data_IF_827392714995
#
_entry.id   IF_827392714995
#
_cell.length_a   1.000
_cell.length_b   1.000
_cell.length_c   1.000
_cell.angle_alpha   90.00
_cell.angle_beta   90.00
_cell.angle_gamma   90.00
#
_symmetry.space_group_name_H-M   'P 1'
#
loop_
_entity.id
_entity.type
_entity.pdbx_description
1 polymer ?
#
# COMPACT_ATOMS: atom_id res chain seq x y z
N UNK A 1 -7.73 12.60 -14.74
CA UNK A 1 -6.54 12.89 -14.19
C UNK A 1 -6.55 10.93 -13.27
N UNK A 2 -6.01 10.50 -13.21
CA UNK A 2 -6.17 9.49 -12.21
C UNK A 2 -5.40 9.69 -10.63
N UNK A 3 -5.60 9.36 -9.67
CA UNK A 3 -5.16 9.81 -8.24
C UNK A 3 -4.06 9.01 -7.88
N UNK A 4 -3.34 7.76 -8.54
CA UNK A 4 -2.21 7.57 -8.79
C UNK A 4 -1.31 8.27 -9.46
N UNK A 5 -1.77 8.81 -10.54
CA UNK A 5 -0.54 9.90 -11.34
C UNK A 5 -0.15 10.97 -10.60
N UNK A 6 -0.76 11.71 -9.53
CA UNK A 6 -0.16 12.45 -8.43
C UNK A 6 1.03 12.21 -7.96
N UNK A 7 1.08 10.61 -7.04
CA UNK A 7 1.82 10.23 -6.35
C UNK A 7 3.29 9.35 -6.89
N UNK A 8 3.22 9.35 -8.16
CA UNK A 8 4.17 8.85 -9.26
C UNK A 8 5.16 10.22 -9.68
N UNK A 9 4.16 10.93 -9.42
CA UNK A 9 5.26 12.31 -10.24
C UNK A 9 5.84 13.07 -9.17
N UNK A 10 6.75 12.71 -8.01
CA UNK A 10 7.25 13.58 -7.20
C UNK A 10 8.84 12.92 -7.37
N UNK A 11 9.22 12.22 -7.82
CA UNK A 11 10.56 11.55 -7.59
C UNK A 11 11.08 11.22 -9.24
N UNK A 12 10.88 12.44 -9.88
CA UNK A 12 12.13 12.72 -11.26
C UNK A 12 11.98 14.32 -12.00
N UNK A 13 12.75 14.25 -10.91
CA UNK A 13 13.84 16.09 -11.85
C UNK A 13 14.38 15.67 -12.54
N UNK A 14 14.24 15.66 -13.87
CA UNK A 14 15.53 16.62 -14.95
C UNK A 14 14.13 15.91 -16.44
N UNK A 15 13.86 17.38 -16.77
CA UNK A 15 13.82 17.38 -18.20
C UNK A 15 12.15 16.84 -18.95
N UNK A 16 11.42 17.52 -19.69
CA UNK A 16 10.75 17.51 -20.39
C UNK A 16 10.35 16.16 -21.32
N UNK A 17 8.91 16.16 -21.60
CA UNK A 17 8.16 15.91 -22.56
C UNK A 17 6.42 15.54 -22.48
N UNK A 18 5.81 16.22 -22.19
CA UNK A 18 4.15 15.89 -21.96
C UNK A 18 4.06 15.16 -23.38
N UNK A 19 3.80 14.17 -23.53
CA UNK A 19 2.89 13.23 -24.50
C UNK A 19 1.75 13.39 -23.82
N UNK A 20 0.94 13.80 -24.29
CA UNK A 20 -0.91 13.50 -24.61
C UNK A 20 -1.52 12.67 -24.79
N UNK A 21 -1.28 11.55 -23.42
CA UNK A 21 -2.25 9.92 -24.29
C UNK A 21 -3.90 10.95 -24.87
N UNK A 22 -4.33 11.03 -25.96
CA UNK A 22 -5.10 10.57 -25.92
C UNK A 22 -5.99 9.82 -25.88
N UNK A 23 -6.82 9.21 -25.10
CA UNK A 23 -8.09 7.91 -25.51
C UNK A 23 -8.77 8.24 -26.66
N UNK A 24 -9.30 7.41 -27.01
CA UNK A 24 -10.17 7.53 -28.11
C UNK A 24 -11.23 6.91 -27.67
N UNK A 25 -12.84 7.37 -27.88
CA UNK A 25 -14.31 7.11 -27.58
C UNK A 25 -14.55 5.76 -27.13
N UNK A 26 -15.31 5.17 -26.71
CA UNK A 26 -15.88 4.22 -26.17
C UNK A 26 -17.36 4.14 -27.20
N UNK A 27 -17.32 2.94 -27.62
CA UNK A 27 -18.71 2.70 -28.76
C UNK A 27 -19.91 2.41 -27.46
N UNK A 28 -20.95 2.25 -27.79
CA UNK A 28 -22.24 2.10 -27.22
C UNK A 28 -22.51 0.66 -27.20
N UNK A 29 -22.56 -0.21 -26.20
CA UNK A 29 -23.78 -1.40 -26.13
C UNK A 29 -23.92 -2.35 -26.51
N UNK A 30 -24.04 -3.79 -26.51
CA UNK A 30 -24.69 -5.04 -26.82
C UNK A 30 -25.24 -5.36 -25.86
N UNK A 31 -26.54 -5.87 -25.89
CA UNK A 31 -27.15 -6.51 -24.34
C UNK A 31 -26.59 -7.94 -24.80
N UNK A 32 -26.27 -8.18 -23.45
CA UNK A 32 -26.43 -10.40 -23.45
C UNK A 32 -27.78 -10.77 -23.47
N UNK A 33 -27.81 -11.81 -24.59
CA UNK A 33 -29.27 -12.61 -24.40
C UNK A 33 -28.92 -13.46 -23.36
N UNK A 34 -30.12 -14.08 -22.67
CA UNK A 34 -30.64 -15.03 -21.62
C UNK A 34 -30.68 -16.33 -22.29
N UNK A 35 -29.62 -17.28 -21.95
CA UNK A 35 -29.69 -18.64 -22.21
C UNK A 35 -30.08 -19.22 -20.42
N UNK A 36 -31.26 -20.35 -20.79
CA UNK A 36 -32.02 -21.10 -20.58
C UNK A 36 -31.27 -22.57 -20.53
N UNK A 37 -31.26 -23.10 -18.73
CA UNK A 37 -31.48 -24.63 -18.71
C UNK A 37 -30.14 -25.36 -18.71
N UNK A 38 -29.99 -26.20 -17.68
CA UNK A 38 -29.26 -27.44 -17.59
C UNK A 38 -29.12 -27.84 -16.42
N UNK A 39 -30.01 -28.03 -15.40
CA UNK A 39 -29.80 -29.56 -14.04
C UNK A 39 -29.19 -30.59 -14.66
N UNK A 40 -27.44 -30.42 -14.38
CA UNK A 40 -27.23 -31.78 -14.13
C UNK A 40 -26.77 -32.20 -13.01
N UNK A 41 -27.65 -33.96 -12.93
CA UNK A 41 -27.77 -34.39 -12.16
C UNK A 41 -26.30 -35.29 -11.49
N UNK A 42 -25.27 -34.77 -10.63
CA UNK A 42 -23.75 -35.70 -10.62
C UNK A 42 -23.78 -36.54 -9.29
N UNK A 43 -23.36 -37.93 -9.87
CA UNK A 43 -23.64 -39.01 -8.40
C UNK A 43 -22.31 -38.95 -7.90
N UNK A 44 -22.06 -38.36 -6.88
CA UNK A 44 -20.92 -38.71 -5.54
C UNK A 44 -20.58 -39.78 -5.60
N UNK A 45 -20.02 -40.16 -6.22
CA UNK A 45 -18.43 -41.13 -5.60
C UNK A 45 -17.65 -40.65 -4.65
N UNK A 46 -17.75 -41.13 -3.36
CA UNK A 46 -17.27 -40.85 -2.37
C UNK A 46 -16.00 -41.51 -2.42
N UNK A 47 -14.81 -41.39 -2.94
CA UNK A 47 -13.30 -41.61 -2.57
C UNK A 47 -12.58 -40.73 -1.30
N UNK A 48 -11.95 -41.70 -0.29
CA UNK A 48 -11.62 -40.69 0.59
C UNK A 48 -10.37 -40.61 0.25
N UNK A 49 -10.28 -38.98 0.22
CA UNK A 49 -9.59 -38.49 -0.39
C UNK A 49 -8.27 -38.21 0.77
N UNK A 50 -6.87 -39.34 1.15
CA UNK A 50 -5.96 -39.25 2.49
C UNK A 50 -5.45 -38.00 1.91
N UNK A 51 -5.97 -36.89 2.26
CA UNK A 51 -4.69 -35.63 2.52
C UNK A 51 -3.55 -36.07 3.36
N UNK A 52 -2.60 -36.60 2.74
CA UNK A 52 -1.07 -36.84 3.02
C UNK A 52 -0.62 -35.40 3.65
N UNK A 53 -1.17 -34.87 4.91
CA UNK A 53 -0.56 -33.02 5.23
C UNK A 53 0.72 -33.70 4.82
N UNK A 54 1.41 -32.37 3.88
CA UNK A 54 2.93 -31.96 3.87
C UNK A 54 3.23 -31.27 4.84
N UNK A 55 3.52 -31.50 5.94
CA UNK A 55 3.94 -30.67 6.94
C UNK A 55 4.88 -29.66 6.72
N UNK A 56 4.62 -28.18 5.96
CA UNK A 56 5.08 -27.57 5.29
C UNK A 56 5.95 -27.20 6.67
N UNK A 57 7.35 -27.13 6.79
CA UNK A 57 8.23 -26.67 7.68
C UNK A 57 7.52 -24.79 8.20
N UNK A 58 6.83 -24.68 9.00
CA UNK A 58 6.82 -23.35 9.53
C UNK A 58 8.19 -22.50 9.46
N UNK A 59 8.72 -21.80 8.89
CA UNK A 59 10.21 -20.98 8.79
C UNK A 59 9.39 -20.09 10.10
N UNK A 60 9.80 -20.28 11.42
CA UNK A 60 10.24 -19.30 12.29
C UNK A 60 9.87 -17.90 11.73
N UNK A 61 9.10 -17.08 11.62
CA UNK A 61 8.72 -15.62 11.36
C UNK A 61 10.54 -14.81 12.42
N UNK A 62 11.34 -14.66 11.90
CA UNK A 62 12.41 -13.78 12.33
C UNK A 62 12.15 -12.64 12.96
N UNK A 63 12.87 -12.01 13.98
CA UNK A 63 12.24 -10.60 14.16
C UNK A 63 12.36 -9.86 13.18
N UNK A 64 11.33 -8.84 12.61
CA UNK A 64 11.87 -7.77 11.81
C UNK A 64 12.78 -6.74 12.15
N UNK A 65 13.87 -6.78 11.16
CA UNK A 65 14.53 -5.60 11.21
C UNK A 65 13.87 -4.28 10.63
N UNK A 66 13.24 -3.17 11.76
CA UNK A 66 13.22 -2.11 11.62
C UNK A 66 14.65 -0.80 10.89
N UNK A 67 13.94 -0.48 9.84
CA UNK A 67 14.44 0.46 9.43
C UNK A 67 14.77 2.02 10.51
N UNK A 68 15.36 2.31 10.91
CA UNK A 68 15.25 3.33 11.78
C UNK A 68 15.40 4.79 10.58
N UNK A 69 14.66 6.22 10.71
CA UNK A 69 14.82 7.16 9.35
C UNK A 69 15.73 8.44 10.39
N UNK A 70 16.58 9.17 10.07
CA UNK A 70 16.43 10.22 10.96
C UNK A 70 14.93 10.88 11.36
N UNK A 71 15.12 12.58 12.29
CA UNK A 71 14.07 12.63 12.62
C UNK A 71 14.43 14.53 12.00
N UNK A 72 13.16 15.23 11.51
CA UNK A 72 13.62 16.51 11.04
C UNK A 72 13.73 16.84 9.59
N UNK A 73 13.45 15.19 8.62
CA UNK A 73 14.19 15.39 7.81
C UNK A 73 12.58 15.70 6.06
N UNK A 74 11.74 15.88 7.27
CA UNK A 74 10.41 16.14 6.64
C UNK A 74 10.08 17.07 5.36
N UNK A 75 9.60 17.17 4.34
CA UNK A 75 9.75 17.79 3.07
C UNK A 75 7.94 18.19 2.99
N UNK A 76 8.06 19.58 2.65
CA UNK A 76 6.71 20.15 2.16
C UNK A 76 6.62 19.86 0.40
N UNK A 77 5.40 19.61 -0.19
CA UNK A 77 4.80 19.66 -0.79
C UNK A 77 5.67 20.70 -2.38
N UNK A 78 6.58 21.66 -2.20
CA UNK A 78 7.24 22.36 -2.41
C UNK A 78 8.50 22.08 -2.36
N UNK A 79 9.04 21.44 -2.15
CA UNK A 79 10.42 20.79 -1.98
C UNK A 79 11.12 21.48 -0.67
N UNK A 80 10.77 21.87 0.19
CA UNK A 80 11.70 22.60 1.28
C UNK A 80 11.69 21.72 2.44
N UNK A 81 12.59 21.83 3.30
CA UNK A 81 12.20 21.37 5.06
C UNK A 81 11.29 22.30 5.17
N UNK A 82 10.53 21.09 6.24
CA UNK A 82 9.42 21.85 7.03
C UNK A 82 9.57 21.39 8.30
N UNK A 83 9.02 21.56 9.53
CA UNK A 83 8.30 20.77 10.80
C UNK A 83 6.89 20.68 10.67
N UNK A 84 6.86 19.13 10.42
CA UNK A 84 6.14 18.49 10.60
C UNK A 84 6.25 17.07 11.75
N UNK A 85 6.39 17.19 12.55
CA UNK A 85 6.04 15.67 13.38
C UNK A 85 5.17 14.43 13.11
N UNK A 86 3.99 14.74 13.01
CA UNK A 86 3.53 13.95 12.28
C UNK A 86 3.38 13.49 11.08
N UNK A 87 4.02 14.01 10.01
CA UNK A 87 4.60 13.39 8.65
C UNK A 87 5.85 12.15 9.05
N UNK A 88 6.65 12.73 9.71
CA UNK A 88 8.19 12.28 10.35
C UNK A 88 8.20 10.97 10.58
N UNK A 89 8.34 9.95 9.64
CA UNK A 89 8.67 9.03 9.84
C UNK A 89 10.26 8.64 10.51
N UNK A 90 9.96 8.05 11.97
CA UNK A 90 11.15 7.60 12.53
C UNK A 90 12.02 6.12 12.13
N UNK A 91 10.88 5.18 12.43
CA UNK A 91 10.64 3.71 12.20
C UNK A 91 9.67 3.13 10.71
N UNK A 92 10.24 2.52 9.91
CA UNK A 92 9.63 1.50 9.09
C UNK A 92 10.16 0.00 9.29
N UNK A 93 9.14 -0.99 9.18
CA UNK A 93 9.20 -2.16 9.24
C UNK A 93 8.25 -3.02 8.27
N UNK A 94 8.68 -4.18 8.12
CA UNK A 94 8.19 -5.28 6.89
C UNK A 94 8.76 -6.89 7.77
N UNK A 95 7.48 -7.30 7.83
CA UNK A 95 7.79 -8.98 8.12
C UNK A 95 6.33 -9.99 7.69
N UNK A 96 7.04 -11.16 7.42
CA UNK A 96 6.19 -12.12 7.18
C UNK A 96 5.67 -12.89 8.24
N UNK A 97 4.40 -13.08 8.68
CA UNK A 97 3.95 -13.71 9.70
C UNK A 97 3.14 -14.90 9.38
N UNK A 98 3.57 -16.01 9.13
CA UNK A 98 3.05 -16.67 8.52
C UNK A 98 2.78 -16.79 7.24
N UNK A 99 1.93 -16.80 6.85
CA UNK A 99 1.31 -16.21 5.31
C UNK A 99 0.90 -14.91 5.02
N UNK A 100 1.03 -13.98 6.03
CA UNK A 100 0.69 -13.12 6.01
C UNK A 100 2.32 -11.90 5.98
N UNK A 101 1.69 -10.97 5.01
CA UNK A 101 2.59 -9.74 4.81
C UNK A 101 2.24 -8.71 5.53
N UNK A 102 3.14 -8.41 6.85
CA UNK A 102 2.70 -7.06 7.83
C UNK A 102 3.65 -6.12 7.63
N UNK A 103 3.35 -5.06 7.34
CA UNK A 103 4.05 -3.73 7.08
C UNK A 103 3.24 -2.88 8.33
N UNK A 104 4.46 -1.76 8.80
CA UNK A 104 4.03 -0.62 9.53
C UNK A 104 5.17 0.53 9.56
N UNK A 105 4.72 1.66 10.34
CA UNK A 105 5.49 2.78 10.23
C UNK A 105 4.93 3.28 11.63
N UNK A 106 6.30 4.40 12.42
CA UNK A 106 5.88 4.89 13.31
C UNK A 106 6.61 6.51 12.69
N UNK A 107 5.71 7.55 13.24
CA UNK A 107 6.05 8.97 13.62
C UNK A 107 6.86 9.53 14.42
N UNK A 108 7.43 10.74 14.37
CA UNK A 108 7.49 11.19 15.58
C UNK A 108 6.80 11.65 16.07
N UNK A 109 5.53 12.05 16.06
CA UNK A 109 4.45 12.31 16.64
C UNK A 109 2.96 11.29 16.34
N UNK A 110 3.24 9.78 16.66
CA UNK A 110 2.46 9.41 16.23
C UNK A 110 0.41 9.42 16.31
N UNK A 111 0.01 9.44 15.81
CA UNK A 111 -1.84 9.88 15.41
C UNK A 111 -2.28 8.30 15.04
N UNK A 112 -3.33 8.13 15.86
CA UNK A 112 -4.13 6.68 15.78
C UNK A 112 -5.27 7.58 13.97
N UNK A 113 -5.22 6.83 12.87
CA UNK A 113 -5.71 7.33 11.61
C UNK A 113 -7.29 7.27 12.08
N UNK A 114 -7.58 6.27 12.68
CA UNK A 114 -9.09 5.86 12.88
C UNK A 114 -9.89 7.44 13.90
N UNK A 115 -9.02 8.04 14.52
CA UNK A 115 -9.17 9.47 16.00
C UNK A 115 -9.14 10.91 14.88
N UNK A 116 -8.16 11.10 14.57
CA UNK A 116 -7.30 11.47 14.13
C UNK A 116 -8.19 12.64 12.67
N UNK A 117 -8.66 13.59 12.86
CA UNK A 117 -9.23 14.22 11.87
C UNK A 117 -8.69 14.57 10.14
N UNK A 118 -7.62 15.02 10.55
CA UNK A 118 -6.71 15.14 9.12
C UNK A 118 -6.52 14.17 8.65
N UNK A 119 -7.11 12.64 8.77
CA UNK A 119 -6.72 11.62 8.10
C UNK A 119 -7.76 11.37 6.76
N UNK A 120 -8.94 11.91 7.45
CA UNK A 120 -9.94 12.82 6.40
C UNK A 120 -9.60 13.30 5.17
N UNK A 121 -8.66 14.02 5.45
CA UNK A 121 -8.36 15.01 4.52
C UNK A 121 -7.56 14.16 3.00
N UNK A 122 -8.42 14.74 1.87
CA UNK A 122 -7.60 14.31 0.81
C UNK A 122 -5.73 14.29 0.83
N UNK A 123 -5.71 14.91 1.20
CA UNK A 123 -4.01 15.00 1.13
C UNK A 123 -3.07 14.15 2.41
N UNK A 124 -3.78 13.54 3.17
CA UNK A 124 -3.59 12.80 4.58
C UNK A 124 -3.49 11.35 3.33
N UNK A 125 -2.30 10.37 3.60
CA UNK A 125 -2.45 9.07 3.57
C UNK A 125 -0.94 8.56 3.67
N UNK A 126 -0.59 7.20 3.70
CA UNK A 126 0.16 6.72 3.37
C UNK A 126 0.27 5.67 2.62
N UNK A 127 1.56 5.34 1.74
CA UNK A 127 1.77 4.07 0.84
C UNK A 127 3.23 3.46 1.05
N UNK A 128 2.96 2.14 0.94
CA UNK A 128 3.87 1.33 1.48
C UNK A 128 3.89 0.83 -0.48
N UNK A 129 5.24 0.95 -0.53
CA UNK A 129 5.67 0.61 -2.09
C UNK A 129 6.62 -0.58 -2.19
N UNK A 130 6.06 -1.34 -3.01
CA UNK A 130 6.46 -3.09 -2.60
C UNK A 130 7.00 -3.08 -3.78
N UNK A 131 8.37 -3.84 -3.48
CA UNK A 131 9.36 -4.67 -5.13
C UNK A 131 9.61 -6.48 -4.55
N UNK A 132 8.84 -6.85 -5.58
CA UNK A 132 9.21 -8.48 -5.05
C UNK A 132 10.26 -9.30 -6.37
N UNK A 133 11.27 -8.36 -7.42
CA UNK A 133 12.39 -9.01 -7.60
C UNK A 133 13.98 -8.25 -7.51
N UNK A 134 13.74 -6.63 -6.78
CA UNK A 134 14.68 -6.08 -5.93
C UNK A 134 15.30 -5.24 -7.58
N UNK A 135 14.43 -5.49 -8.49
CA UNK A 135 14.78 -4.50 -9.78
C UNK A 135 14.91 -2.98 -9.55
N UNK A 136 14.18 -2.27 -7.87
CA UNK A 136 14.38 -0.83 -8.21
C UNK A 136 13.54 -0.14 -8.95
N UNK A 137 12.55 -0.62 -9.94
CA UNK A 137 11.72 -0.26 -10.96
C UNK A 137 10.77 0.24 -10.49
N UNK A 138 10.02 0.83 -10.93
CA UNK A 138 8.13 1.00 -10.82
C UNK A 138 7.96 0.26 -9.95
N UNK A 139 7.34 0.19 -8.78
CA UNK A 139 7.01 -0.38 -7.78
C UNK A 139 5.67 -1.11 -8.04
N UNK A 140 5.97 -2.78 -7.97
CA UNK A 140 4.90 -3.46 -8.69
C UNK A 140 3.26 -3.58 -7.44
N UNK A 141 4.27 -3.42 -6.64
CA UNK A 141 2.75 -3.48 -5.88
C UNK A 141 2.47 -2.40 -4.59
N UNK A 142 1.78 -1.72 -4.43
CA UNK A 142 1.38 -0.41 -3.57
C UNK A 142 0.07 -0.92 -2.29
N UNK A 143 0.53 -0.68 -1.38
CA UNK A 143 -0.58 -0.66 -0.29
C UNK A 143 -0.61 0.69 -0.12
N UNK A 144 -2.45 1.67 -0.24
CA UNK A 144 -2.22 2.52 -0.05
C UNK A 144 -3.32 2.40 0.98
N UNK A 145 -2.99 3.40 1.97
CA UNK A 145 -4.03 3.52 3.54
C UNK A 145 -4.54 5.21 3.19
N UNK A 146 -6.22 5.55 2.99
CA UNK A 146 -5.98 6.87 3.18
C UNK A 146 -8.03 6.77 3.03
N UNK A 147 -8.50 8.02 3.70
CA UNK A 147 -9.87 8.39 3.24
C UNK A 147 -10.37 8.06 2.48
N UNK A 148 -10.03 8.92 1.36
CA UNK A 148 -10.65 9.46 0.11
C UNK A 148 -12.25 9.82 0.18
N UNK A 149 -13.26 9.38 0.12
CA UNK A 149 -14.93 9.74 -0.22
C UNK A 149 -15.10 9.02 1.17
N UNK A 150 -14.58 8.17 1.50
CA UNK A 150 -14.76 7.41 2.62
C UNK A 150 -15.08 8.32 4.13
N UNK A 151 -15.65 7.58 5.02
CA UNK A 151 -16.13 7.81 6.90
C UNK A 151 -14.88 7.58 7.41
N UNK A 152 -13.87 6.53 6.71
CA UNK A 152 -12.89 5.88 7.34
C UNK A 152 -11.76 5.49 6.35
N UNK A 153 -10.41 5.68 6.85
CA UNK A 153 -9.54 5.06 5.62
C UNK A 153 -9.65 4.06 5.60
N UNK A 154 -9.59 3.32 4.28
CA UNK A 154 -9.27 1.76 4.26
C UNK A 154 -7.63 1.71 3.53
N UNK A 155 -6.83 0.57 4.13
CA UNK A 155 -6.00 0.12 3.36
C UNK A 155 -5.73 -1.35 2.24
N UNK A 156 -5.93 -0.55 1.03
CA UNK A 156 -5.85 -1.89 -0.12
C UNK A 156 -4.83 -1.54 -1.00
N UNK A 157 -4.42 -2.96 -1.23
CA UNK A 157 -3.30 -3.49 -1.78
C UNK A 157 -3.94 -3.11 -3.58
N UNK A 158 -2.73 -2.64 -4.24
CA UNK A 158 -2.78 -2.27 -5.91
C UNK A 158 -2.11 -3.38 -6.48
N UNK A 159 -2.12 -3.72 -7.92
CA UNK A 159 -0.86 -3.59 -8.69
C UNK A 159 -1.54 -3.71 -10.05
N UNK A 160 -0.87 -3.58 -10.90
CA UNK A 160 -0.95 -3.17 -12.54
C UNK A 160 -2.56 -2.19 -12.40
N UNK A 161 -2.94 -1.32 -11.60
CA UNK A 161 -3.97 -0.52 -11.63
C UNK A 161 -5.39 -0.70 -11.15
N UNK A 162 -5.32 -1.89 -10.58
CA UNK A 162 -6.76 -2.58 -9.98
C UNK A 162 -6.22 -3.05 -8.35
N UNK A 163 -7.28 -2.67 -7.26
CA UNK A 163 -7.32 -3.46 -6.31
C UNK A 163 -7.46 -5.17 -5.64
N UNK A 164 -6.23 -5.60 -5.78
CA UNK A 164 -5.72 -7.25 -5.53
C UNK A 164 -6.60 -7.55 -4.20
N UNK A 165 -6.47 -6.38 -3.36
CA UNK A 165 -7.23 -6.88 -1.85
C UNK A 165 -6.95 -5.89 -0.80
N UNK A 166 -7.91 -5.88 0.37
CA UNK A 166 -8.11 -5.04 1.67
C UNK A 166 -7.49 -5.45 2.61
N UNK A 167 -6.33 -4.95 3.47
CA UNK A 167 -5.45 -4.92 4.39
C UNK A 167 -6.24 -4.61 5.59
N UNK A 168 -5.80 -5.49 6.75
CA UNK A 168 -6.22 -4.98 7.90
C UNK A 168 -5.37 -3.93 8.13
N UNK A 169 -5.86 -2.56 8.90
CA UNK A 169 -5.35 -1.65 9.65
C UNK A 169 -5.06 -1.90 10.88
N UNK A 170 -4.17 -1.46 12.01
CA UNK A 170 -4.09 -1.46 13.31
C UNK A 170 -3.27 -0.16 13.53
N UNK A 171 -3.68 0.42 14.80
CA UNK A 171 -2.87 1.21 15.30
C UNK A 171 -2.66 0.86 16.84
N UNK A 172 -1.12 0.38 17.28
CA UNK A 172 -0.26 -0.67 18.36
C UNK A 172 0.82 0.67 18.83
N UNK A 173 0.64 0.99 20.23
CA UNK A 173 2.01 1.38 20.55
C UNK A 173 2.56 2.64 19.86
N UNK A 174 1.79 3.35 18.94
CA UNK A 174 1.76 4.55 18.55
C UNK A 174 2.54 4.23 16.87
N UNK A 175 2.13 3.15 16.32
CA UNK A 175 2.72 2.32 15.18
C UNK A 175 1.43 2.03 14.68
N UNK A 176 1.57 2.58 13.04
CA UNK A 176 0.66 2.27 11.89
C UNK A 176 0.75 0.68 11.54
N UNK A 177 0.45 0.44 11.56
CA UNK A 177 0.10 -1.52 11.00
C UNK A 177 -0.60 -1.99 10.26
N UNK A 178 -0.27 -2.89 9.21
CA UNK A 178 -1.24 -3.16 7.90
C UNK A 178 -0.71 -4.67 7.76
N UNK A 179 -1.94 -5.43 7.49
CA UNK A 179 -1.61 -7.13 7.69
C UNK A 179 -2.34 -7.44 6.15
N UNK A 180 -1.61 -7.94 5.20
CA UNK A 180 -2.55 -8.88 4.20
C UNK A 180 -2.34 -10.17 3.74
N UNK A 181 -2.71 -10.87 3.25
CA UNK A 181 -2.08 -12.47 2.65
C UNK A 181 -1.19 -12.15 1.65
N UNK A 182 -0.05 -12.81 1.54
CA UNK A 182 0.95 -12.49 0.47
C UNK A 182 0.47 -13.18 -1.14
N UNK A 183 -0.43 -13.89 -0.73
CA UNK A 183 -1.53 -14.66 -1.75
C UNK A 183 -1.78 -13.24 -2.91
N UNK A 184 -2.30 -12.40 -2.26
CA UNK A 184 -2.82 -10.83 -2.96
C UNK A 184 -1.43 -10.21 -3.61
N UNK A 185 -0.44 -11.09 -3.78
CA UNK A 185 1.10 -10.61 -4.98
C UNK A 185 1.45 -11.69 -5.06
N UNK A 186 0.76 -12.52 -4.94
CA UNK A 186 1.37 -13.92 -5.88
C UNK A 186 2.65 -14.91 -4.83
N UNK A 187 2.40 -14.65 -3.72
CA UNK A 187 3.69 -14.92 -2.92
C UNK A 187 4.94 -15.33 -3.27
N UNK A 188 5.69 -14.28 -3.45
CA UNK A 188 6.84 -13.77 -3.73
C UNK A 188 7.80 -14.37 -2.97
N UNK A 189 9.10 -14.94 -3.25
CA UNK A 189 10.19 -15.39 -2.36
C UNK A 189 10.84 -14.32 -1.73
N UNK A 190 10.82 -13.05 -2.63
CA UNK A 190 11.57 -11.76 -2.07
C UNK A 190 10.78 -10.73 -1.71
N UNK A 191 10.82 -9.84 -0.82
CA UNK A 191 9.96 -8.45 -0.81
C UNK A 191 10.71 -7.20 -0.38
N UNK A 192 10.32 -6.22 -0.86
CA UNK A 192 11.75 -5.33 -0.15
C UNK A 192 10.35 -4.32 -0.17
N UNK A 193 10.73 -2.94 0.56
CA UNK A 193 9.38 -2.04 1.09
C UNK A 193 10.28 -0.53 0.99
N UNK A 194 9.44 0.16 0.90
CA UNK A 194 9.21 1.70 1.41
C UNK A 194 8.60 2.16 1.81
N UNK A 195 8.22 2.54 3.38
CA UNK A 195 6.88 3.40 3.71
C UNK A 195 6.85 5.51 2.63
N UNK A 196 5.78 5.53 2.61
CA UNK A 196 5.66 6.96 2.16
C UNK A 196 4.48 7.50 2.82
N UNK A 197 4.62 8.54 3.93
CA UNK A 197 3.58 9.20 4.57
C UNK A 197 4.04 11.01 3.55
N UNK A 198 2.18 11.18 3.80
CA UNK A 198 1.62 12.50 3.23
C UNK A 198 0.76 12.75 4.40
N UNK A 199 0.77 14.17 4.80
CA UNK A 199 0.28 14.51 6.25
C UNK A 199 0.05 16.45 5.51
N UNK A 200 -1.29 16.35 5.95
CA UNK A 200 -2.05 17.60 5.25
C UNK A 200 -1.74 18.38 6.87
N UNK A 201 -1.33 19.71 5.84
CA UNK A 201 -0.46 20.58 7.28
C UNK A 201 -1.60 21.80 8.04
N UNK A 202 -3.16 21.80 7.50
CA UNK A 202 -4.33 22.77 8.03
C UNK A 202 -5.45 22.27 7.51
N UNK A 203 -6.92 22.68 7.92
CA UNK A 203 -8.08 22.32 7.63
C UNK A 203 -8.53 23.23 6.39
N UNK A 204 -7.78 23.79 6.16
CA UNK A 204 -8.08 24.90 4.69
C UNK A 204 -7.30 23.93 3.22
N UNK A 205 -8.57 24.16 2.28
CA UNK A 205 -8.33 23.79 1.40
C UNK A 205 -7.56 23.88 0.16
N UNK A 206 -6.25 24.23 0.49
CA UNK A 206 -4.83 24.79 -0.07
C UNK A 206 -3.63 24.78 0.59
N UNK A 207 -3.83 24.01 2.12
CA UNK A 207 -2.87 23.79 2.41
C UNK A 207 -1.90 22.72 1.63
N UNK A 208 -0.45 22.87 1.96
CA UNK A 208 0.48 22.37 1.21
C UNK A 208 0.69 21.16 2.47
N UNK A 209 0.83 19.96 1.99
CA UNK A 209 1.41 18.61 2.67
C UNK A 209 2.58 18.43 2.82
N UNK A 210 2.89 17.82 4.35
CA UNK A 210 4.44 17.91 4.24
C UNK A 210 4.47 15.67 4.58
N UNK A 211 5.39 15.48 3.58
CA UNK A 211 5.52 13.74 3.18
C UNK A 211 6.94 13.67 3.65
N UNK A 212 7.33 12.72 3.88
CA UNK A 212 7.98 11.62 4.43
C UNK A 212 8.60 10.30 3.84
N UNK A 213 9.47 9.80 3.66
CA UNK A 213 9.96 8.48 3.45
C UNK A 213 10.83 7.68 4.16
N UNK A 214 10.75 6.47 4.62
CA UNK A 214 11.26 5.33 4.98
C UNK A 214 11.84 4.11 4.17
N UNK A 215 13.24 3.86 4.48
CA UNK A 215 14.24 4.54 4.18
C UNK A 215 13.74 6.02 3.43
N UNK A 216 14.50 6.87 3.84
CA UNK A 216 15.02 8.02 2.87
C UNK A 216 15.33 7.77 1.04
N UNK A 217 16.13 6.91 1.05
CA UNK A 217 16.45 6.04 -0.02
C UNK A 217 16.38 4.79 -0.59
N UNK A 218 15.93 4.09 -1.80
CA UNK A 218 15.72 2.71 -2.26
C UNK A 218 14.40 1.81 -1.19
N UNK A 219 14.89 0.81 -0.81
CA UNK A 219 13.98 -0.31 -0.01
C UNK A 219 14.95 -1.01 0.82
N UNK A 220 14.00 -1.14 1.75
CA UNK A 220 14.29 -2.48 2.79
C UNK A 220 13.95 -4.00 3.14
N UNK A 221 14.77 -4.72 3.07
CA UNK A 221 13.98 -6.00 2.92
C UNK A 221 12.63 -6.49 4.06
N UNK A 222 11.78 -7.09 3.32
CA UNK A 222 11.02 -7.82 4.38
C UNK A 222 11.95 -8.95 4.87
N UNK A 223 11.75 -9.28 6.41
CA UNK A 223 12.05 -10.67 6.93
C UNK A 223 11.06 -11.87 7.08
#
# INVERSE_FOLDING_TARGET
MSYMDRWDYSHSGAGDNVIRSEFPPTAPGVPPTRSLTSRLLIAALAVPAVIAGAAGSALAAGPASPVTDPTGDVIAETGFPTEQPKADIIVANGRRVGAELELGFKTAQPTDPQRDPLWKHVLTGSVFRIDTDNDESFTEFHLVFRAGDKERPTADVWGNGEVLCTAKDAHVDGTNVFTFPLSCIDNPAELYYSAHLSYAQVDDAGGLDASDSAPDSGYAAVD
#
